data_IF_139501031605
#
_entry.id   IF_139501031605
#
_cell.length_a   1.000
_cell.length_b   1.000
_cell.length_c   1.000
_cell.angle_alpha   90.00
_cell.angle_beta   90.00
_cell.angle_gamma   90.00
#
_symmetry.space_group_name_H-M   'P 1'
#
loop_
_entity.id
_entity.type
_entity.pdbx_description
1 polymer ?
#
# COMPACT_ATOMS: atom_id res chain seq x y z
N UNK A 1 -7.76 9.24 8.74
CA UNK A 1 -6.39 8.98 8.28
C UNK A 1 -6.95 7.77 7.04
N UNK A 2 -6.74 7.83 5.33
CA UNK A 2 -7.25 6.51 4.80
C UNK A 2 -7.14 5.66 5.35
N UNK A 3 -7.72 4.33 5.43
CA UNK A 3 -7.62 3.05 5.44
C UNK A 3 -6.54 2.75 5.02
N UNK A 4 -5.86 2.73 3.97
CA UNK A 4 -4.91 2.22 3.19
C UNK A 4 -3.31 3.31 4.07
N UNK A 5 -3.38 4.60 4.63
CA UNK A 5 -2.27 5.37 5.47
C UNK A 5 -2.10 4.22 6.68
N UNK A 6 -3.43 3.74 7.54
CA UNK A 6 -3.67 2.73 8.53
C UNK A 6 -2.82 1.54 7.93
N UNK A 7 -3.12 1.00 7.22
CA UNK A 7 -2.91 -0.64 7.05
C UNK A 7 -1.07 -0.49 6.59
N UNK A 8 -0.50 0.83 6.07
CA UNK A 8 1.00 0.86 5.82
C UNK A 8 1.43 1.37 7.21
N UNK A 9 0.96 1.64 8.25
CA UNK A 9 1.52 1.49 9.89
C UNK A 9 1.41 0.79 10.61
N UNK A 10 0.46 -0.30 10.33
CA UNK A 10 0.98 -1.91 11.02
C UNK A 10 1.83 -2.43 11.33
N UNK A 11 1.95 -2.26 12.46
CA UNK A 11 3.46 -3.24 12.81
C UNK A 11 4.44 -2.21 13.02
N UNK A 12 4.37 -0.92 12.69
CA UNK A 12 5.45 -0.01 13.06
C UNK A 12 5.42 0.49 14.68
N UNK A 13 6.66 0.85 15.52
CA UNK A 13 6.79 1.34 16.76
C UNK A 13 5.86 2.90 16.40
N UNK A 14 5.69 3.30 17.37
CA UNK A 14 4.92 4.85 18.04
C UNK A 14 5.43 5.73 17.19
N UNK A 15 6.81 5.42 17.23
CA UNK A 15 7.44 6.55 16.47
C UNK A 15 8.34 6.20 15.36
N UNK A 16 8.14 5.43 14.89
CA UNK A 16 8.92 4.55 13.40
C UNK A 16 7.82 5.46 12.41
N UNK A 17 8.68 5.96 11.27
CA UNK A 17 8.70 6.70 10.08
C UNK A 17 7.91 5.80 9.31
N UNK A 18 6.79 5.66 9.08
CA UNK A 18 6.23 5.34 8.45
C UNK A 18 6.17 5.66 6.86
N UNK A 19 6.19 5.53 5.75
CA UNK A 19 6.00 5.83 4.31
C UNK A 19 5.59 6.91 3.87
N UNK A 20 5.80 7.70 2.79
CA UNK A 20 5.72 9.06 3.42
C UNK A 20 4.47 9.14 2.69
N UNK A 21 3.13 8.28 2.61
CA UNK A 21 2.06 8.38 1.55
C UNK A 21 1.15 8.05 2.89
N UNK A 22 1.64 8.27 3.98
CA UNK A 22 0.99 8.26 5.03
C UNK A 22 0.42 10.30 5.19
N UNK A 23 1.22 10.72 4.89
CA UNK A 23 0.66 12.38 5.15
C UNK A 23 0.55 13.04 4.29
N UNK A 24 -0.34 12.43 3.12
CA UNK A 24 -0.36 13.07 2.07
C UNK A 24 -2.27 13.79 2.23
N UNK A 25 -2.13 15.33 2.05
CA UNK A 25 -2.97 16.16 1.78
C UNK A 25 -2.75 16.83 3.19
N UNK A 26 -2.12 16.62 4.23
CA UNK A 26 -1.64 17.18 5.24
C UNK A 26 -1.24 18.79 5.34
N UNK A 27 -1.50 19.71 5.99
CA UNK A 27 -0.74 21.17 5.23
C UNK A 27 1.10 20.95 5.46
N UNK A 28 1.13 21.19 4.53
CA UNK A 28 3.24 20.95 4.34
C UNK A 28 3.63 22.04 5.72
N UNK A 29 5.04 21.81 5.58
CA UNK A 29 5.72 21.65 7.05
C UNK A 29 5.65 23.68 6.92
N UNK A 30 5.36 23.76 8.06
CA UNK A 30 5.18 25.50 8.05
C UNK A 30 4.37 26.60 7.70
N UNK A 31 3.34 25.81 6.78
CA UNK A 31 2.14 26.47 6.37
C UNK A 31 1.14 26.51 7.35
N UNK A 32 0.65 27.80 7.12
CA UNK A 32 -0.35 28.38 8.54
C UNK A 32 -1.56 28.33 7.90
N UNK A 33 -1.80 28.18 6.40
CA UNK A 33 -3.32 27.96 5.54
C UNK A 33 -3.36 26.97 4.76
N UNK A 34 -4.58 26.35 4.76
CA UNK A 34 -4.31 25.44 3.40
C UNK A 34 -5.40 26.22 2.44
N UNK A 35 -4.47 26.65 1.16
CA UNK A 35 -5.50 26.98 0.09
C UNK A 35 -6.31 26.36 -0.79
N UNK A 36 -7.61 27.06 -0.64
CA UNK A 36 -9.00 26.25 -1.64
C UNK A 36 -8.80 27.20 -3.04
N UNK A 37 -9.05 26.33 -3.67
CA UNK A 37 -9.14 26.41 -5.15
C UNK A 37 -10.58 26.26 -5.76
N UNK A 38 -10.63 26.73 -6.91
CA UNK A 38 -12.06 25.93 -7.74
C UNK A 38 -11.73 26.70 -9.09
N UNK A 39 -11.63 25.51 -10.03
CA UNK A 39 -11.70 26.07 -11.16
C UNK A 39 -12.93 25.69 -12.21
N UNK A 40 -13.22 25.90 -13.03
CA UNK A 40 -14.66 26.25 -14.20
C UNK A 40 -13.91 25.67 -15.48
N UNK A 41 -14.85 24.36 -16.24
CA UNK A 41 -13.71 24.13 -17.26
C UNK A 41 -14.70 24.24 -18.13
N UNK A 42 -14.20 24.86 -19.61
CA UNK A 42 -15.47 24.65 -20.67
C UNK A 42 -16.17 24.30 -20.84
N UNK A 43 -16.46 22.79 -20.78
CA UNK A 43 -18.03 22.40 -20.75
C UNK A 43 -18.84 22.55 -19.38
N UNK A 44 -18.71 24.06 -18.57
CA UNK A 44 -19.14 23.78 -17.45
C UNK A 44 -19.00 23.28 -16.14
N UNK A 45 -17.91 22.08 -16.15
CA UNK A 45 -18.02 21.67 -14.81
C UNK A 45 -17.09 22.24 -14.19
N UNK A 46 -17.18 21.75 -12.57
CA UNK A 46 -16.60 22.78 -11.88
C UNK A 46 -15.25 21.71 -10.95
N UNK A 47 -14.26 22.31 -10.87
CA UNK A 47 -13.85 21.29 -10.01
C UNK A 47 -13.05 22.19 -8.94
N UNK A 48 -12.88 21.16 -7.21
CA UNK A 48 -12.24 22.26 -6.29
C UNK A 48 -11.02 21.59 -5.70
N UNK A 49 -9.74 22.14 -5.77
CA UNK A 49 -8.41 21.67 -5.27
C UNK A 49 -8.09 22.43 -3.93
N UNK A 50 -7.02 21.52 -3.37
CA UNK A 50 -6.15 22.81 -2.21
C UNK A 50 -4.75 22.60 -2.70
N UNK A 51 -4.04 23.62 -2.18
CA UNK A 51 -2.63 24.05 -1.93
C UNK A 51 -2.56 24.36 -1.08
N UNK A 52 -1.03 24.41 -0.79
CA UNK A 52 -0.03 24.57 0.65
C UNK A 52 -0.23 23.19 1.64
N UNK A 53 -0.78 21.78 0.69
CA UNK A 53 -0.67 20.61 1.74
C UNK A 53 0.66 19.72 0.74
N UNK A 54 0.89 19.01 1.81
CA UNK A 54 1.62 17.67 1.41
C UNK A 54 1.52 16.54 0.29
N UNK A 55 2.14 16.29 -0.62
CA UNK A 55 1.99 14.77 -1.71
C UNK A 55 3.16 14.38 -1.73
N UNK A 56 3.11 13.14 -1.25
CA UNK A 56 4.46 12.15 -1.44
C UNK A 56 4.42 11.75 -2.71
N UNK A 57 3.63 12.13 -4.13
CA UNK A 57 4.08 11.50 -5.38
C UNK A 57 4.27 10.28 -6.15
N UNK A 58 4.24 9.10 -4.78
CA UNK A 58 3.86 7.78 -4.81
C UNK A 58 3.17 7.60 -5.67
N UNK A 59 3.01 6.78 -7.09
CA UNK A 59 2.16 6.10 -8.20
C UNK A 59 1.42 5.04 -7.60
N UNK A 60 2.85 4.68 -6.83
CA UNK A 60 2.15 2.84 -6.62
C UNK A 60 1.29 2.76 -4.72
N UNK A 61 1.27 3.51 -3.76
CA UNK A 61 0.99 3.40 -2.56
C UNK A 61 -0.15 4.36 -2.21
N UNK A 62 -0.06 5.66 -2.83
CA UNK A 62 -0.87 6.68 -2.51
C UNK A 62 -1.76 6.86 -3.52
N UNK A 63 -3.30 6.15 -2.59
CA UNK A 63 -4.58 6.66 -3.58
C UNK A 63 -4.93 8.40 -4.04
N UNK A 64 -4.20 9.10 -3.70
CA UNK A 64 -4.54 10.62 -3.75
C UNK A 64 -3.62 11.39 -4.55
N UNK A 65 -2.01 10.52 -4.81
CA UNK A 65 -0.98 10.95 -6.03
C UNK A 65 -0.84 10.24 -7.44
N UNK A 66 -1.46 8.94 -6.50
CA UNK A 66 -1.41 8.12 -7.91
C UNK A 66 -1.99 8.62 -9.54
N UNK A 67 -3.42 8.99 -8.86
CA UNK A 67 -4.04 9.39 -10.65
C UNK A 67 -3.02 10.53 -11.22
N UNK A 68 -2.98 11.78 -10.50
CA UNK A 68 -1.74 12.62 -10.37
C UNK A 68 -0.57 12.01 -11.98
N UNK A 69 -0.06 11.30 -11.13
CA UNK A 69 1.01 10.45 -11.36
C UNK A 69 1.28 9.78 -12.59
N UNK A 70 0.04 9.31 -12.83
CA UNK A 70 -0.96 8.57 -14.16
C UNK A 70 -1.24 9.27 -14.56
N UNK A 71 -2.01 10.65 -14.88
CA UNK A 71 -1.78 11.28 -15.74
C UNK A 71 -1.24 12.07 -16.40
N UNK A 72 -0.17 12.53 -15.36
CA UNK A 72 1.58 12.98 -16.19
C UNK A 72 1.90 11.72 -17.04
N UNK A 73 2.15 10.77 -16.41
CA UNK A 73 2.43 9.94 -17.45
C UNK A 73 2.09 9.15 -18.81
N UNK A 74 0.92 9.44 -18.67
CA UNK A 74 0.11 9.45 -19.87
C UNK A 74 0.01 10.61 -21.27
N UNK A 75 0.57 11.92 -20.42
CA UNK A 75 0.70 13.35 -21.03
C UNK A 75 2.17 12.84 -21.97
N UNK A 76 3.25 12.17 -21.25
CA UNK A 76 4.45 12.16 -21.36
C UNK A 76 4.29 11.11 -22.59
N UNK A 77 3.64 10.26 -22.53
CA UNK A 77 3.76 9.20 -23.19
C UNK A 77 2.65 9.92 -24.78
N UNK A 78 2.06 10.27 -24.89
CA UNK A 78 1.52 11.05 -25.77
C UNK A 78 2.25 11.80 -26.13
N UNK A 79 3.65 13.00 -25.67
CA UNK A 79 4.18 13.47 -26.28
C UNK A 79 5.47 12.89 -27.36
N UNK A 80 5.89 11.53 -26.71
CA UNK A 80 6.39 10.95 -27.47
C UNK A 80 5.78 10.04 -28.81
N UNK A 81 4.54 9.72 -29.02
CA UNK A 81 3.93 9.47 -29.78
C UNK A 81 3.62 10.25 -30.72
N UNK A 82 2.54 11.33 -30.58
CA UNK A 82 2.77 12.53 -31.44
C UNK A 82 3.98 13.01 -32.28
N UNK A 83 5.13 13.21 -31.31
CA UNK A 83 6.78 13.70 -31.91
C UNK A 83 6.83 12.21 -32.69
N UNK A 84 7.07 10.85 -32.68
CA UNK A 84 7.36 9.99 -33.14
C UNK A 84 6.78 10.07 -34.75
N UNK A 85 4.94 10.43 -34.83
CA UNK A 85 4.62 10.49 -35.80
C UNK A 85 4.55 12.11 -36.51
N UNK A 86 5.62 12.90 -35.74
CA UNK A 86 5.87 14.45 -36.90
C UNK A 86 7.25 13.78 -37.85
N UNK A 87 7.56 12.52 -36.84
CA UNK A 87 9.25 12.70 -37.82
C UNK A 87 8.37 11.12 -38.98
N UNK A 88 7.37 11.06 -39.25
CA UNK A 88 7.15 9.91 -40.33
C UNK A 88 7.21 8.46 -39.50
N UNK A 89 7.38 8.33 -38.26
CA UNK A 89 7.71 7.42 -37.47
C UNK A 89 7.07 6.13 -37.05
N UNK A 90 6.77 5.48 -36.72
CA UNK A 90 6.07 4.34 -36.53
C UNK A 90 6.07 4.52 -34.99
N UNK A 91 4.95 4.28 -33.91
CA UNK A 91 5.14 3.31 -32.59
C UNK A 91 4.44 2.36 -32.24
N UNK A 92 5.45 1.67 -32.00
CA UNK A 92 5.14 0.28 -32.00
C UNK A 92 4.86 0.03 -30.09
N UNK A 93 4.27 -0.82 -29.99
CA UNK A 93 3.73 -1.50 -28.78
C UNK A 93 3.68 -3.13 -28.70
N UNK A 94 4.09 -3.40 -27.32
CA UNK A 94 4.35 -4.55 -26.98
C UNK A 94 3.56 -5.19 -25.48
N UNK A 95 3.60 -5.87 -25.00
CA UNK A 95 3.58 -6.54 -23.84
C UNK A 95 4.31 -7.49 -23.80
N UNK A 96 5.45 -7.59 -22.33
CA UNK A 96 6.24 -8.79 -22.05
C UNK A 96 6.04 -9.32 -20.64
N UNK A 97 5.78 -10.61 -20.18
CA UNK A 97 5.22 -11.35 -19.05
C UNK A 97 6.22 -12.57 -19.04
N UNK A 98 5.92 -13.12 -18.05
CA UNK A 98 6.67 -14.94 -17.49
C UNK A 98 5.29 -15.60 -16.91
N UNK A 99 5.78 -16.88 -17.00
CA UNK A 99 5.13 -17.81 -16.88
C UNK A 99 4.95 -17.90 -15.24
N UNK A 100 4.20 -17.49 -14.21
CA UNK A 100 4.22 -17.86 -12.50
C UNK A 100 3.09 -18.70 -11.90
N UNK A 101 3.07 -18.88 -10.78
CA UNK A 101 2.12 -19.54 -10.30
C UNK A 101 1.61 -19.17 -8.69
N UNK A 102 0.75 -19.58 -8.39
CA UNK A 102 0.16 -18.72 -6.84
C UNK A 102 0.89 -18.70 -5.44
N UNK A 103 2.07 -19.42 -5.85
CA UNK A 103 3.22 -19.21 -5.11
C UNK A 103 4.16 -18.37 -5.19
N UNK A 104 4.39 -17.96 -6.37
CA UNK A 104 5.54 -16.85 -6.81
C UNK A 104 5.11 -15.47 -6.13
N UNK A 105 6.65 -14.84 -4.88
CA UNK A 105 6.25 -13.77 -5.12
C UNK A 105 6.38 -12.69 -6.12
N UNK A 106 5.42 -11.73 -5.88
CA UNK A 106 5.61 -10.50 -6.54
C UNK A 106 7.30 -9.85 -6.72
N UNK A 107 7.88 -10.16 -5.60
CA UNK A 107 9.29 -9.10 -5.63
C UNK A 107 10.05 -9.88 -6.55
N UNK A 108 9.82 -10.87 -6.43
CA UNK A 108 10.97 -12.21 -7.50
C UNK A 108 10.48 -11.90 -8.94
N UNK A 109 9.43 -11.74 -9.21
CA UNK A 109 8.42 -12.07 -10.45
C UNK A 109 8.69 -10.49 -11.51
N UNK A 110 8.96 -9.24 -10.45
CA UNK A 110 9.03 -8.16 -10.81
C UNK A 110 10.57 -7.65 -11.15
N UNK A 111 11.30 -8.51 -10.43
CA UNK A 111 12.90 -8.44 -10.62
C UNK A 111 13.07 -9.46 -12.17
N UNK A 112 12.48 -10.88 -11.99
CA UNK A 112 12.67 -11.41 -13.04
C UNK A 112 12.14 -10.49 -14.62
N UNK A 113 11.15 -10.20 -14.04
CA UNK A 113 10.91 -9.48 -15.70
C UNK A 113 11.71 -8.08 -16.27
N UNK A 114 11.91 -7.30 -15.24
CA UNK A 114 12.30 -6.04 -15.14
C UNK A 114 13.85 -6.36 -15.87
N UNK A 115 14.47 -7.41 -14.74
CA UNK A 115 16.30 -7.17 -15.41
C UNK A 115 15.73 -8.16 -16.93
N UNK A 116 15.41 -9.14 -17.49
CA UNK A 116 15.65 -9.35 -18.31
C UNK A 116 14.56 -8.92 -19.52
N UNK A 117 14.00 -7.79 -19.04
CA UNK A 117 13.99 -7.12 -20.35
C UNK A 117 14.70 -5.74 -20.42
N UNK A 118 15.22 -5.03 -19.27
CA UNK A 118 16.75 -4.57 -19.33
C UNK A 118 17.56 -5.19 -20.10
N UNK A 119 17.98 -6.88 -20.00
CA UNK A 119 18.89 -7.50 -20.78
C UNK A 119 18.55 -7.37 -21.96
N UNK A 120 17.56 -7.57 -22.12
CA UNK A 120 17.17 -7.68 -23.58
C UNK A 120 17.65 -6.26 -24.71
N UNK A 121 17.50 -5.07 -23.53
CA UNK A 121 17.77 -3.96 -24.09
C UNK A 121 19.30 -3.25 -24.27
N UNK A 122 20.34 -4.06 -24.13
CA UNK A 122 21.95 -4.08 -24.18
C UNK A 122 22.42 -4.84 -24.71
N UNK A 123 23.29 -4.14 -25.35
CA UNK A 123 24.82 -4.85 -25.75
C UNK A 123 24.97 -4.63 -27.44
N UNK A 124 25.45 -5.25 -27.73
CA UNK A 124 25.85 -5.06 -29.40
C UNK A 124 24.50 -5.63 -30.55
N UNK A 125 23.86 -7.05 -30.07
CA UNK A 125 23.06 -7.37 -30.85
C UNK A 125 21.44 -6.51 -30.75
N UNK A 126 21.26 -5.80 -29.29
CA UNK A 126 20.56 -4.42 -29.60
C UNK A 126 20.86 -3.34 -30.17
N UNK A 127 22.27 -3.28 -30.22
CA UNK A 127 22.55 -1.68 -31.07
C UNK A 127 21.94 -2.16 -32.25
N UNK A 128 22.11 -3.47 -33.24
CA UNK A 128 21.95 -3.66 -34.07
C UNK A 128 20.59 -3.74 -34.47
N UNK A 129 19.30 -3.64 -34.02
CA UNK A 129 18.30 -4.26 -34.17
C UNK A 129 17.51 -2.66 -34.00
N UNK A 130 18.11 -1.29 -32.86
CA UNK A 130 18.17 -0.03 -33.14
C UNK A 130 18.29 0.74 -34.05
N UNK A 131 19.46 0.48 -34.74
CA UNK A 131 19.78 0.67 -35.89
C UNK A 131 18.72 0.53 -37.55
N UNK A 132 18.16 -0.82 -37.23
CA UNK A 132 17.66 -1.65 -38.32
C UNK A 132 16.51 -1.18 -38.46
N UNK A 133 15.57 -1.21 -36.89
CA UNK A 133 14.28 -0.56 -36.97
C UNK A 133 14.46 0.89 -36.77
N UNK A 134 15.19 2.00 -36.69
CA UNK A 134 15.20 3.06 -36.59
C UNK A 134 14.79 3.50 -34.74
N UNK A 135 15.13 2.28 -33.98
CA UNK A 135 14.74 2.74 -32.30
C UNK A 135 15.45 3.97 -31.89
N UNK A 136 14.06 5.16 -31.86
CA UNK A 136 14.63 6.26 -30.66
C UNK A 136 15.01 6.13 -29.40
N UNK A 137 14.05 5.58 -29.09
CA UNK A 137 13.77 4.89 -27.47
C UNK A 137 12.87 4.25 -26.97
N UNK A 138 12.37 3.17 -25.90
CA UNK A 138 11.84 2.54 -25.38
C UNK A 138 11.01 3.18 -24.13
N UNK A 139 10.01 3.47 -24.28
CA UNK A 139 8.77 3.52 -22.87
C UNK A 139 8.79 2.23 -22.44
N UNK A 140 8.26 2.19 -20.68
CA UNK A 140 8.67 0.88 -20.40
C UNK A 140 7.61 1.60 -19.00
N UNK A 141 6.19 0.35 -19.08
CA UNK A 141 5.36 0.84 -18.01
C UNK A 141 5.03 -0.52 -17.30
N UNK A 142 5.30 -0.60 -16.45
CA UNK A 142 4.95 -1.91 -15.75
C UNK A 142 3.51 -2.17 -15.01
N UNK A 143 3.29 -3.11 -15.48
CA UNK A 143 1.54 -3.51 -14.57
C UNK A 143 1.24 -4.75 -13.52
N UNK A 144 0.59 -3.89 -12.41
CA UNK A 144 0.13 -5.61 -11.88
C UNK A 144 -1.25 -5.93 -11.47
N UNK A 145 -1.29 -7.08 -11.46
CA UNK A 145 -2.45 -7.58 -11.17
C UNK A 145 -2.71 -9.07 -10.14
N UNK A 146 -3.39 -9.49 -9.60
CA UNK A 146 -4.03 -10.46 -8.95
C UNK A 146 -4.66 -11.45 -9.11
N UNK A 147 -4.49 -12.67 -9.41
CA UNK A 147 -5.69 -13.61 -10.02
C UNK A 147 -5.65 -14.97 -9.39
N UNK A 148 -6.13 -15.86 -9.93
CA UNK A 148 -6.19 -17.14 -9.22
C UNK A 148 -5.09 -18.38 -9.06
N UNK A 149 -4.21 -17.33 -9.93
CA UNK A 149 -2.75 -18.10 -10.53
C UNK A 149 -1.63 -16.84 -9.91
N UNK A 150 -2.11 -16.27 -8.79
CA UNK A 150 -1.24 -15.36 -7.93
C UNK A 150 -0.78 -13.99 -8.94
N UNK A 151 0.42 -13.64 -8.41
CA UNK A 151 0.55 -12.40 -8.89
C UNK A 151 0.98 -12.46 -10.27
N UNK A 152 0.53 -11.57 -10.59
CA UNK A 152 0.59 -11.48 -12.68
C UNK A 152 1.66 -9.67 -12.92
N UNK A 153 2.72 -9.82 -13.17
CA UNK A 153 3.40 -8.77 -13.38
C UNK A 153 4.18 -8.47 -14.59
N UNK A 154 3.25 -8.09 -15.41
CA UNK A 154 4.33 -7.84 -16.97
C UNK A 154 4.25 -6.18 -16.80
N UNK A 155 5.56 -6.12 -18.14
CA UNK A 155 5.45 -4.50 -19.07
C UNK A 155 4.93 -4.70 -20.19
N UNK A 156 4.23 -3.26 -20.13
CA UNK A 156 3.71 -3.52 -21.94
C UNK A 156 4.86 -2.33 -22.05
N UNK A 157 5.74 -2.37 -22.82
CA UNK A 157 6.38 -1.54 -23.45
C UNK A 157 5.69 -0.65 -25.02
N UNK A 158 6.56 0.32 -24.96
CA UNK A 158 6.56 1.56 -26.58
C UNK A 158 7.62 2.25 -27.33
N UNK A 159 7.76 1.69 -28.17
CA UNK A 159 9.42 1.51 -29.00
C UNK A 159 8.71 2.95 -30.55
N UNK A 160 9.29 4.33 -30.22
CA UNK A 160 9.31 4.99 -30.85
C UNK A 160 10.15 4.70 -31.99
N UNK A 161 9.42 4.02 -33.31
CA UNK A 161 10.79 3.79 -34.16
C UNK A 161 10.32 5.13 -35.25
N UNK A 162 11.89 5.27 -35.91
CA UNK A 162 11.53 6.20 -37.04
C UNK A 162 12.53 5.63 -38.44
N UNK A 163 11.94 4.31 -38.58
CA UNK A 163 12.35 3.51 -39.88
C UNK A 163 10.66 2.66 -40.74
N UNK A 164 10.57 2.36 -41.14
CA UNK A 164 8.95 1.77 -42.32
C UNK A 164 8.60 1.03 -40.89
N UNK A 165 7.40 0.92 -40.87
CA UNK A 165 6.29 -0.57 -40.48
C UNK A 165 7.15 -1.41 -39.92
N UNK A 166 7.65 -1.97 -41.42
CA UNK A 166 7.96 -3.34 -41.34
C UNK A 166 9.16 -3.63 -40.48
N UNK A 167 10.22 -2.98 -40.63
CA UNK A 167 11.60 -2.83 -39.81
C UNK A 167 11.24 -2.68 -38.09
N UNK A 168 10.09 -1.56 -38.58
CA UNK A 168 9.76 -1.21 -36.69
C UNK A 168 8.94 -2.50 -36.28
N UNK A 169 8.47 -2.84 -36.72
CA UNK A 169 7.47 -4.78 -35.95
C UNK A 169 8.72 -5.59 -36.12
N UNK A 170 9.29 -5.87 -36.96
CA UNK A 170 10.39 -6.98 -36.88
C UNK A 170 11.49 -6.43 -35.59
N UNK A 171 11.97 -5.24 -35.13
CA UNK A 171 12.26 -4.67 -33.97
C UNK A 171 11.48 -5.34 -32.77
N UNK A 172 10.48 -4.81 -33.08
CA UNK A 172 9.72 -5.13 -31.44
C UNK A 172 9.59 -6.87 -31.91
N UNK A 173 9.67 -7.76 -32.43
CA UNK A 173 9.20 -9.47 -32.77
C UNK A 173 10.88 -9.79 -31.99
N UNK A 174 12.22 -8.69 -32.56
CA UNK A 174 13.04 -9.17 -31.77
C UNK A 174 13.41 -9.09 -30.61
N UNK A 175 13.03 -7.77 -30.69
CA UNK A 175 13.00 -7.15 -28.64
C UNK A 175 12.45 -8.93 -27.83
N UNK A 176 11.11 -8.72 -28.50
CA UNK A 176 10.50 -9.87 -27.28
C UNK A 176 11.22 -10.89 -27.40
N UNK A 177 11.83 -11.60 -28.29
CA UNK A 177 12.70 -13.05 -28.32
C UNK A 177 14.08 -12.95 -27.65
N UNK A 178 14.42 -11.34 -27.58
CA UNK A 178 15.37 -11.18 -26.78
C UNK A 178 15.53 -11.16 -25.09
N UNK A 179 14.20 -10.97 -24.95
CA UNK A 179 13.44 -10.95 -23.24
C UNK A 179 13.15 -12.38 -23.13
N UNK A 180 12.52 -13.11 -23.80
CA UNK A 180 12.62 -14.81 -23.55
C UNK A 180 13.87 -15.02 -23.53
N UNK A 181 14.76 -15.17 -24.10
CA UNK A 181 15.86 -15.59 -23.98
C UNK A 181 16.67 -15.37 -22.69
N UNK A 182 16.58 -14.32 -22.39
CA UNK A 182 16.89 -13.19 -21.51
C UNK A 182 16.52 -13.82 -19.89
N UNK A 183 15.02 -14.43 -20.22
CA UNK A 183 14.14 -15.02 -18.72
C UNK A 183 15.02 -16.44 -18.75
N UNK A 184 15.03 -17.31 -19.95
CA UNK A 184 15.76 -18.57 -20.15
C UNK A 184 16.69 -18.70 -19.21
N UNK A 185 17.55 -17.71 -19.38
CA UNK A 185 18.83 -17.78 -19.25
C UNK A 185 18.77 -17.34 -17.41
N UNK A 186 17.88 -16.95 -17.25
CA UNK A 186 17.75 -16.40 -15.28
C UNK A 186 16.96 -17.69 -14.72
N UNK A 187 16.76 -19.04 -15.45
CA UNK A 187 16.00 -19.99 -15.20
C UNK A 187 13.87 -19.24 -14.85
N UNK A 188 13.80 -18.59 -15.22
CA UNK A 188 12.53 -18.22 -15.78
C UNK A 188 12.08 -19.07 -16.99
N UNK A 189 10.49 -19.25 -17.73
CA UNK A 189 10.15 -19.33 -18.39
C UNK A 189 8.79 -18.29 -19.34
N UNK A 190 9.08 -17.80 -20.03
CA UNK A 190 8.26 -16.74 -21.27
C UNK A 190 7.63 -18.06 -22.29
N UNK A 191 6.77 -17.92 -22.61
CA UNK A 191 6.13 -18.31 -23.83
C UNK A 191 5.38 -17.59 -24.90
N UNK A 192 5.92 -17.36 -26.22
CA UNK A 192 5.51 -16.55 -27.17
C UNK A 192 4.13 -16.23 -27.43
N UNK A 193 3.06 -17.04 -27.69
CA UNK A 193 1.65 -16.35 -27.24
C UNK A 193 1.30 -15.81 -26.20
N UNK A 194 2.09 -15.61 -24.86
CA UNK A 194 1.79 -14.97 -23.93
C UNK A 194 2.23 -13.30 -24.19
N UNK A 195 2.74 -13.27 -24.84
CA UNK A 195 3.65 -11.96 -25.28
C UNK A 195 2.82 -11.37 -26.68
N UNK A 196 2.71 -9.75 -26.55
CA UNK A 196 2.00 -9.29 -27.54
C UNK A 196 3.15 -8.37 -27.82
N UNK A 197 2.73 -7.81 -29.37
CA UNK A 197 3.23 -6.97 -30.04
C UNK A 197 1.95 -6.29 -31.17
N UNK A 198 1.98 -4.81 -31.52
CA UNK A 198 1.42 -4.15 -32.65
C UNK A 198 1.86 -3.20 -32.54
N UNK A 199 1.64 -2.38 -34.09
CA UNK A 199 1.79 -0.76 -34.17
C UNK A 199 0.46 -0.04 -33.97
N UNK A 200 0.98 0.83 -33.25
CA UNK A 200 -0.63 1.95 -33.24
C UNK A 200 -0.86 2.52 -34.53
N UNK A 201 -2.09 2.40 -34.10
CA UNK A 201 -3.25 2.70 -35.75
C UNK A 201 -3.29 4.04 -35.85
N UNK A 202 -2.88 4.71 -34.46
CA UNK A 202 -3.12 6.28 -34.28
C UNK A 202 -2.62 6.53 -32.95
N UNK A 203 -1.84 8.25 -33.02
CA UNK A 203 -1.51 8.32 -31.90
C UNK A 203 -1.74 8.42 -30.50
N UNK A 204 -3.45 8.38 -30.57
CA UNK A 204 -4.55 8.37 -29.50
C UNK A 204 -4.76 6.59 -29.41
N UNK A 205 -4.61 6.11 -30.31
CA UNK A 205 -4.47 4.49 -29.81
C UNK A 205 -3.36 3.85 -29.33
N UNK A 206 -2.13 4.55 -29.08
CA UNK A 206 -0.87 4.53 -28.54
C UNK A 206 -0.84 5.14 -27.10
N UNK A 207 -1.79 6.17 -26.96
CA UNK A 207 -1.87 6.74 -25.95
C UNK A 207 -2.42 6.10 -24.68
N UNK A 208 -3.63 5.39 -25.62
CA UNK A 208 -4.53 4.47 -24.86
C UNK A 208 -4.23 3.08 -24.20
N UNK A 209 -3.15 2.44 -25.40
CA UNK A 209 -2.84 0.82 -24.89
C UNK A 209 -1.61 1.37 -24.13
N UNK A 210 -0.72 2.21 -23.69
CA UNK A 210 -0.17 2.27 -22.80
C UNK A 210 -0.38 3.40 -21.74
N UNK A 211 -1.35 4.26 -21.99
CA UNK A 211 -2.50 4.23 -20.92
C UNK A 211 -2.70 3.13 -20.19
N UNK A 212 -3.22 1.97 -20.73
CA UNK A 212 -3.47 0.87 -20.42
C UNK A 212 -2.52 0.32 -19.58
N UNK A 213 -0.85 0.28 -19.59
CA UNK A 213 -0.38 -0.06 -18.39
C UNK A 213 -0.11 1.20 -17.26
N UNK A 214 -0.30 2.15 -17.53
CA UNK A 214 -0.55 3.56 -16.44
C UNK A 214 -1.85 4.00 -15.88
N UNK A 215 -2.88 3.52 -16.35
CA UNK A 215 -4.00 3.93 -15.95
C UNK A 215 -5.19 2.96 -14.56
N UNK A 216 -3.93 1.72 -14.83
CA UNK A 216 -4.18 0.97 -13.48
C UNK A 216 -3.87 1.18 -12.14
N UNK A 217 -2.78 2.14 -12.08
CA UNK A 217 -2.54 3.34 -11.31
C UNK A 217 -3.94 3.99 -11.03
N UNK A 218 -4.69 4.48 -11.98
CA UNK A 218 -6.14 5.51 -11.82
C UNK A 218 -7.14 4.33 -10.86
N UNK A 219 -7.22 3.13 -11.31
CA UNK A 219 -8.04 2.83 -10.90
C UNK A 219 -8.61 2.95 -9.83
N UNK A 220 -8.31 3.83 -8.90
CA UNK A 220 -8.96 4.36 -7.70
C UNK A 220 -10.22 5.63 -7.32
N UNK A 221 -10.43 6.02 -9.00
CA UNK A 221 -11.16 7.28 -8.61
C UNK A 221 -12.27 7.28 -10.15
N UNK A 222 -11.82 6.57 -11.25
CA UNK A 222 -13.07 6.94 -11.99
C UNK A 222 -12.92 5.68 -13.22
N UNK A 223 -14.21 4.65 -13.53
CA UNK A 223 -14.63 3.67 -13.90
C UNK A 223 -13.27 2.53 -14.38
N UNK A 224 -13.75 1.17 -13.58
CA UNK A 224 -13.03 -0.05 -13.93
C UNK A 224 -12.54 -1.12 -12.60
N UNK A 225 -14.12 -1.31 -11.85
CA UNK A 225 -13.33 -2.57 -11.09
C UNK A 225 -13.40 -3.56 -12.66
N UNK A 226 -12.11 -4.44 -12.17
CA UNK A 226 -12.36 -5.32 -13.39
C UNK A 226 -13.00 -6.45 -12.49
N UNK A 227 -13.61 -7.24 -13.46
CA UNK A 227 -14.69 -8.48 -13.19
C UNK A 227 -13.26 -9.39 -12.17
N UNK A 228 -14.02 -10.08 -11.22
CA UNK A 228 -12.82 -10.86 -10.44
C UNK A 228 -12.42 -11.55 -11.44
N UNK A 229 -13.06 -12.11 -12.59
CA UNK A 229 -12.83 -12.91 -13.51
C UNK A 229 -11.59 -12.42 -14.15
N UNK A 230 -11.35 -11.24 -14.43
CA UNK A 230 -10.05 -10.73 -15.16
C UNK A 230 -9.04 -9.98 -14.33
N UNK A 231 -8.79 -10.61 -12.83
CA UNK A 231 -8.08 -10.51 -11.81
C UNK A 231 -7.95 -9.04 -11.34
N UNK A 232 -7.69 -8.96 -9.84
CA UNK A 232 -7.91 -7.82 -8.92
C UNK A 232 -7.02 -7.25 -9.26
N UNK A 233 -7.03 -5.62 -9.24
CA UNK A 233 -6.17 -4.89 -9.17
C UNK A 233 -5.12 -4.29 -7.72
N UNK A 234 -4.36 -3.89 -7.56
CA UNK A 234 -3.71 -3.29 -6.54
C UNK A 234 -4.59 -2.58 -5.53
N UNK A 235 -5.10 -1.81 -6.05
CA UNK A 235 -6.83 -1.10 -5.20
C UNK A 235 -7.66 -1.85 -5.13
N UNK A 236 -8.46 -2.51 -5.64
CA UNK A 236 -9.46 -3.73 -5.27
C UNK A 236 -8.75 -4.53 -4.44
N UNK A 237 -8.01 -4.84 -4.11
CA UNK A 237 -7.24 -5.78 -3.05
C UNK A 237 -6.79 -4.46 -2.05
N UNK A 238 -6.37 -3.62 -1.67
CA UNK A 238 -6.85 -2.38 -1.00
C UNK A 238 -7.85 -2.09 -0.30
N UNK A 239 -8.81 -2.34 -0.96
CA UNK A 239 -10.54 -1.92 -0.33
C UNK A 239 -10.48 -3.48 0.02
N UNK A 240 -10.35 -4.30 -0.04
CA UNK A 240 -10.80 -5.84 0.27
C UNK A 240 -10.41 -5.90 1.77
N UNK A 241 -9.14 -5.26 1.56
CA UNK A 241 -7.83 -5.28 2.82
C UNK A 241 -8.94 -3.86 4.12
N UNK A 242 -8.82 -3.05 3.60
CA UNK A 242 -9.95 -2.20 4.39
C UNK A 242 -11.20 -2.51 4.99
N UNK A 243 -11.46 -3.31 4.26
CA UNK A 243 -13.06 -3.87 4.90
C UNK A 243 -13.26 -5.18 5.76
N UNK A 244 -11.90 -5.60 6.15
CA UNK A 244 -11.23 -6.64 6.74
C UNK A 244 -10.72 -8.19 6.12
N UNK A 245 -10.76 -8.24 4.69
CA UNK A 245 -10.27 -9.59 4.06
C UNK A 245 -8.38 -9.14 4.63
N UNK A 246 -8.23 -10.31 5.72
CA UNK A 246 -7.12 -10.54 5.82
C UNK A 246 -6.02 -11.15 4.86
N UNK A 247 -6.76 -11.49 4.07
CA UNK A 247 -5.92 -12.60 2.92
C UNK A 247 -5.62 -11.32 1.89
N UNK A 248 -6.25 -10.53 1.76
CA UNK A 248 -5.98 -9.28 0.40
C UNK A 248 -4.92 -7.84 1.73
N UNK A 249 -5.13 -8.25 3.14
CA UNK A 249 -4.06 -7.83 3.78
C UNK A 249 -2.64 -7.93 3.36
N UNK A 250 -2.37 -9.25 3.46
CA UNK A 250 -1.14 -9.80 3.32
C UNK A 250 -1.03 -9.34 1.70
N UNK A 251 -1.85 -9.43 0.79
CA UNK A 251 -1.10 -9.03 -0.77
C UNK A 251 -1.24 -7.86 -0.71
N UNK A 252 -1.96 -6.51 -0.04
CA UNK A 252 -1.67 -5.46 -0.01
C UNK A 252 0.24 -5.03 0.55
N UNK A 253 0.06 -5.80 1.76
CA UNK A 253 1.52 -5.55 2.32
C UNK A 253 2.62 -6.22 1.34
N UNK A 254 2.46 -7.26 0.91
CA UNK A 254 3.63 -7.09 -0.29
C UNK A 254 3.92 -6.50 -1.53
N UNK A 255 2.52 -6.39 -1.89
CA UNK A 255 2.70 -5.00 -3.21
C UNK A 255 3.33 -3.70 -2.42
N UNK A 256 2.73 -3.86 -1.22
CA UNK A 256 3.69 -2.26 -0.58
C UNK A 256 4.74 -2.30 -0.15
N UNK A 257 5.62 -3.27 -0.21
CA UNK A 257 6.70 -3.34 -0.24
C UNK A 257 7.32 -4.19 -1.65
N UNK A 258 7.18 -4.44 -2.32
CA UNK A 258 7.42 -4.90 -3.84
C UNK A 258 7.85 -4.02 -5.07
N UNK A 259 6.21 -2.96 -5.10
CA UNK A 259 6.47 -1.72 -5.88
C UNK A 259 6.92 0.06 -5.81
N UNK A 260 7.52 0.28 -4.59
CA UNK A 260 7.89 1.64 -4.54
C UNK A 260 8.96 1.59 -5.16
N UNK A 261 9.24 2.67 -6.24
CA UNK A 261 10.94 2.83 -6.53
C UNK A 261 10.61 2.33 -8.36
N UNK A 262 9.55 1.66 -8.03
CA UNK A 262 9.23 1.41 -9.45
C UNK A 262 9.04 2.65 -10.58
N UNK A 263 9.79 2.90 -11.48
CA UNK A 263 9.81 3.95 -12.34
C UNK A 263 8.94 3.66 -13.65
N UNK A 264 8.27 4.30 -14.24
CA UNK A 264 7.04 4.33 -15.63
C UNK A 264 7.34 5.58 -16.72
N UNK A 265 7.25 5.05 -17.98
CA UNK A 265 7.26 5.81 -18.59
C UNK A 265 8.25 6.88 -18.90
N UNK A 266 9.33 6.66 -18.57
CA UNK A 266 10.88 7.88 -18.47
C UNK A 266 10.99 7.72 -19.83
N UNK A 267 11.03 9.65 -19.87
CA UNK A 267 11.45 9.72 -21.48
C UNK A 267 12.89 10.12 -21.07
N UNK A 268 13.51 9.62 -21.41
CA UNK A 268 15.32 9.08 -21.63
C UNK A 268 16.15 10.63 -22.44
N UNK A 269 17.25 11.48 -21.96
CA UNK A 269 17.71 12.51 -22.47
C UNK A 269 17.99 11.56 -24.48
N UNK A 270 18.37 10.87 -24.19
CA UNK A 270 18.49 9.89 -25.63
C UNK A 270 17.43 9.89 -26.42
N UNK A 271 16.34 9.79 -25.90
CA UNK A 271 14.82 9.45 -26.77
C UNK A 271 14.31 10.75 -27.02
N UNK A 272 14.12 11.51 -25.81
CA UNK A 272 13.87 12.92 -26.11
C UNK A 272 14.69 13.92 -27.15
N UNK A 273 16.03 14.04 -27.15
CA UNK A 273 16.86 14.26 -28.00
C UNK A 273 16.68 13.64 -29.34
N UNK A 274 16.39 12.37 -29.54
CA UNK A 274 16.21 11.93 -30.90
C UNK A 274 14.52 12.37 -31.72
N UNK A 275 14.09 12.74 -30.77
CA UNK A 275 12.38 13.45 -31.48
C UNK A 275 12.54 14.78 -30.94
N UNK A 276 13.74 15.55 -30.47
CA UNK A 276 13.22 17.13 -30.65
C UNK A 276 12.23 17.30 -29.22
N UNK A 277 11.94 16.80 -28.79
CA UNK A 277 11.22 16.41 -27.29
C UNK A 277 12.27 17.58 -25.85
N UNK A 278 11.68 17.47 -25.03
CA UNK A 278 11.84 17.51 -23.57
C UNK A 278 11.91 16.26 -22.94
N UNK A 279 13.30 15.93 -22.02
CA UNK A 279 13.56 14.95 -21.23
C UNK A 279 12.57 15.07 -20.21
N UNK A 280 12.26 13.95 -19.33
CA UNK A 280 11.31 14.14 -18.09
C UNK A 280 11.25 12.36 -17.65
N UNK A 281 11.51 12.26 -16.29
CA UNK A 281 11.66 11.65 -15.33
C UNK A 281 10.49 11.44 -14.38
N UNK A 282 10.49 10.08 -14.09
CA UNK A 282 9.29 9.31 -13.26
C UNK A 282 9.86 9.73 -11.55
N UNK A 283 10.30 10.57 -11.54
CA UNK A 283 10.85 10.46 -10.05
C UNK A 283 9.67 10.75 -8.91
N UNK A 284 9.09 9.74 -7.88
CA UNK A 284 8.58 9.85 -7.06
C UNK A 284 9.28 10.65 -5.90
N UNK A 285 9.39 12.02 -6.50
CA UNK A 285 9.93 12.98 -5.54
C UNK A 285 8.39 13.92 -4.94
N UNK A 286 8.45 13.65 -3.35
CA UNK A 286 7.58 14.33 -2.55
C UNK A 286 7.89 15.66 -2.52
N UNK A 287 6.80 16.61 -1.73
CA UNK A 287 6.89 18.04 -1.96
C UNK A 287 5.17 18.82 -1.41
N UNK A 288 5.82 19.93 -1.87
CA UNK A 288 4.36 20.47 -1.61
C UNK A 288 4.22 20.71 -3.20
N UNK A 289 2.65 20.64 -3.87
CA UNK A 289 2.18 20.10 -4.69
C UNK A 289 1.79 22.06 -5.00
N UNK A 290 1.91 23.12 -6.14
CA UNK A 290 1.71 23.90 -6.40
C UNK A 290 1.03 23.62 -7.85
N UNK A 291 -0.76 23.96 -7.87
CA UNK A 291 -1.58 23.80 -9.06
C UNK A 291 -1.97 25.13 -9.57
N UNK A 292 -1.12 26.07 -10.30
CA UNK A 292 -1.20 27.28 -9.63
C UNK A 292 -1.72 28.43 -11.04
N UNK A 293 -1.30 27.65 -12.54
CA UNK A 293 -1.98 28.38 -14.03
C UNK A 293 -3.09 28.90 -14.18
N UNK A 294 -3.98 28.20 -13.30
CA UNK A 294 -5.78 28.97 -13.59
C UNK A 294 -6.82 28.75 -12.92
N UNK A 295 -6.68 28.42 -11.68
CA UNK A 295 -7.73 28.60 -10.85
C UNK A 295 -7.70 29.90 -9.38
N UNK A 296 -8.78 29.75 -9.55
CA UNK A 296 -9.63 31.09 -8.72
C UNK A 296 -9.24 30.64 -7.19
N UNK A 297 -8.46 31.16 -6.41
CA UNK A 297 -8.16 30.98 -5.01
C UNK A 297 -9.58 31.42 -4.37
N UNK A 298 -10.38 30.70 -3.66
CA UNK A 298 -11.54 30.68 -3.42
C UNK A 298 -11.65 31.04 -1.74
N UNK A 299 -10.60 30.66 -0.93
CA UNK A 299 -10.28 31.22 0.36
C UNK A 299 -9.35 30.35 0.90
N UNK A 300 -9.25 30.72 2.34
CA UNK A 300 -7.87 29.64 3.41
C UNK A 300 -8.53 28.81 4.38
N UNK A 301 -8.04 27.88 4.59
CA UNK A 301 -8.88 26.76 5.89
C UNK A 301 -7.10 27.04 6.78
N UNK A 302 -7.53 27.39 7.85
CA UNK A 302 -6.42 27.33 8.81
C UNK A 302 -5.69 25.71 9.16
N UNK A 303 -4.48 25.59 9.12
CA UNK A 303 -3.97 24.54 9.02
C UNK A 303 -4.36 23.21 10.37
N UNK A 304 -5.03 23.96 11.66
CA UNK A 304 -5.30 23.16 12.16
C UNK A 304 -6.76 22.57 11.87
N UNK A 305 -7.47 23.69 11.46
CA UNK A 305 -9.00 22.93 11.04
C UNK A 305 -8.64 22.04 9.55
N UNK A 306 -8.20 22.63 9.00
CA UNK A 306 -7.73 21.54 7.98
C UNK A 306 -7.76 19.63 8.85
N UNK A 307 -6.66 19.79 8.87
CA UNK A 307 -6.07 18.96 9.71
C UNK A 307 -7.47 18.06 10.83
N UNK A 308 -8.25 18.83 11.24
CA UNK A 308 -9.03 18.34 11.68
C UNK A 308 -10.43 17.40 10.32
N UNK A 309 -10.58 18.38 9.55
CA UNK A 309 -11.74 17.95 8.50
C UNK A 309 -10.92 16.63 7.83
N UNK A 310 -9.30 16.68 7.62
CA UNK A 310 -8.84 15.59 7.40
C UNK A 310 -8.91 14.34 7.74
N UNK A 311 -8.95 14.25 9.20
CA UNK A 311 -8.51 12.95 10.51
C UNK A 311 -10.29 12.67 10.32
N UNK A 312 -11.36 13.54 10.49
CA UNK A 312 -13.16 12.75 10.44
C UNK A 312 -13.53 13.03 8.60
N UNK A 313 -12.67 12.16 7.92
CA UNK A 313 -12.27 12.11 6.19
C UNK A 313 -13.50 13.23 5.78
N UNK A 314 -13.60 14.08 5.66
CA UNK A 314 -14.68 15.47 5.52
C UNK A 314 -13.84 16.15 4.43
N UNK A 315 -12.45 16.05 4.00
CA UNK A 315 -12.29 16.75 3.13
C UNK A 315 -12.66 16.88 1.37
N UNK A 316 -13.43 15.35 1.50
CA UNK A 316 -14.32 15.26 -0.14
C UNK A 316 -15.46 15.84 -0.14
N UNK A 317 -16.32 15.69 1.07
CA UNK A 317 -17.54 16.99 1.51
C UNK A 317 -16.98 17.98 1.22
N UNK A 318 -16.11 18.22 1.92
CA UNK A 318 -15.89 20.12 1.75
C UNK A 318 -15.91 20.38 0.44
N UNK A 319 -14.72 19.81 -0.69
CA UNK A 319 -14.65 20.20 -1.57
C UNK A 319 -15.96 20.05 -2.77
N UNK A 320 -16.65 18.63 -2.39
CA UNK A 320 -18.00 18.51 -3.43
C UNK A 320 -18.73 20.20 -2.77
N UNK A 321 -19.05 20.54 -1.97
CA UNK A 321 -19.98 21.42 -1.70
C UNK A 321 -19.49 22.77 -1.94
N UNK A 322 -18.19 23.01 -2.16
CA UNK A 322 -17.29 23.89 -3.33
C UNK A 322 -17.81 24.09 -4.01
N UNK A 323 -17.70 22.80 -4.80
CA UNK A 323 -17.83 22.65 -6.27
C UNK A 323 -19.62 22.97 -6.56
N UNK A 324 -20.09 22.74 -5.44
CA UNK A 324 -21.99 22.25 -5.98
C UNK A 324 -22.41 24.42 -5.96
N UNK A 325 -21.61 24.93 -4.84
CA UNK A 325 -22.05 26.14 -4.48
C UNK A 325 -21.73 27.07 -5.89
N UNK A 326 -23.42 27.59 -6.49
CA UNK A 326 -23.37 28.42 -7.35
C UNK A 326 -22.71 29.96 -7.16
N UNK A 327 -22.47 30.52 -6.57
CA UNK A 327 -21.83 31.74 -5.93
C UNK A 327 -20.94 31.48 -4.92
N UNK A 328 -19.88 31.98 -5.30
CA UNK A 328 -18.43 31.10 -3.75
C UNK A 328 -18.36 32.61 -3.56
N UNK A 329 -18.41 33.75 -2.81
CA UNK A 329 -17.75 35.02 -1.89
C UNK A 329 -17.04 34.35 -0.98
N UNK A 330 -16.49 35.07 -0.06
CA UNK A 330 -15.88 35.21 1.49
C UNK A 330 -16.87 34.71 2.15
N UNK A 331 -18.12 35.22 2.14
CA UNK A 331 -18.89 35.07 3.61
C UNK A 331 -20.17 33.36 3.03
N UNK A 332 -20.31 32.75 1.63
CA UNK A 332 -20.57 31.72 1.69
C UNK A 332 -19.49 30.89 1.47
N UNK A 333 -18.31 31.11 1.39
CA UNK A 333 -16.97 30.36 1.46
C UNK A 333 -16.95 29.85 3.40
N UNK A 334 -17.18 31.01 4.09
CA UNK A 334 -16.85 31.46 5.44
C UNK A 334 -18.14 30.18 6.36
N UNK A 335 -19.21 29.97 5.39
CA UNK A 335 -20.48 29.09 6.25
C UNK A 335 -20.29 28.02 5.66
N UNK A 336 -19.75 27.55 4.84
CA UNK A 336 -19.40 26.27 4.69
C UNK A 336 -18.21 25.56 5.36
N UNK A 337 -17.12 26.29 5.13
CA UNK A 337 -15.87 26.11 6.23
C UNK A 337 -16.71 25.79 7.81
N UNK A 338 -17.69 26.94 8.08
CA UNK A 338 -17.84 26.91 9.30
C UNK A 338 -19.02 25.43 9.64
N UNK A 339 -19.68 25.33 8.86
CA UNK A 339 -20.65 23.75 8.77
C UNK A 339 -19.99 22.59 9.04
N UNK A 340 -18.84 22.14 7.99
CA UNK A 340 -18.34 21.14 7.87
C UNK A 340 -17.29 21.44 9.19
N UNK A 341 -17.06 22.40 9.66
CA UNK A 341 -15.97 22.40 11.27
C UNK A 341 -16.58 21.66 11.88
N UNK A 342 -17.87 22.42 12.52
CA UNK A 342 -19.00 22.19 12.79
C UNK A 342 -19.18 20.33 13.21
N UNK A 343 -19.27 19.66 12.14
CA UNK A 343 -19.54 18.23 11.91
C UNK A 343 -17.87 17.50 12.07
N UNK A 344 -17.00 18.17 11.70
CA UNK A 344 -16.08 17.80 11.94
C UNK A 344 -15.34 17.25 13.73
N UNK A 345 -15.83 18.63 13.97
CA UNK A 345 -15.49 18.74 15.72
C UNK A 345 -16.03 17.60 16.56
N UNK A 346 -17.93 17.26 15.91
CA UNK A 346 -18.22 16.45 16.58
C UNK A 346 -17.97 14.91 16.38
N UNK A 347 -17.90 14.64 15.30
CA UNK A 347 -17.38 13.09 14.39
C UNK A 347 -16.00 13.03 15.16
N UNK A 348 -14.99 14.43 15.57
CA UNK A 348 -13.70 13.93 16.87
C UNK A 348 -14.00 13.78 18.10
N UNK A 349 -15.29 14.05 18.41
CA UNK A 349 -15.70 13.98 20.02
C UNK A 349 -16.35 12.48 19.90
N UNK A 350 -16.76 11.67 19.09
CA UNK A 350 -17.36 10.43 19.06
C UNK A 350 -16.11 9.63 18.64
N UNK A 351 -15.09 9.69 18.05
CA UNK A 351 -13.91 9.26 17.84
C UNK A 351 -12.56 9.11 18.98
N UNK A 352 -12.93 10.22 20.15
CA UNK A 352 -11.99 10.25 21.01
C UNK A 352 -12.73 9.45 22.11
N UNK A 353 -14.59 9.33 22.55
CA UNK A 353 -15.03 8.73 23.22
C UNK A 353 -14.72 6.98 23.11
N UNK A 354 -14.95 6.61 21.78
CA UNK A 354 -14.59 5.47 21.01
C UNK A 354 -13.23 5.05 21.19
N UNK A 355 -12.04 5.84 21.44
CA UNK A 355 -11.10 5.65 21.83
C UNK A 355 -10.75 5.48 23.54
N UNK A 356 -11.67 6.02 23.67
CA UNK A 356 -11.17 5.81 25.24
C UNK A 356 -11.87 4.40 25.67
N UNK A 357 -13.00 3.87 25.68
CA UNK A 357 -14.17 2.86 25.79
C UNK A 357 -13.08 1.64 25.28
N UNK A 358 -12.44 1.82 24.26
CA UNK A 358 -11.68 0.84 23.77
C UNK A 358 -10.60 0.61 24.40
N UNK A 359 -9.84 1.71 24.97
CA UNK A 359 -8.75 1.24 25.71
C UNK A 359 -8.96 0.62 27.32
N UNK A 360 -10.44 1.75 28.18
CA UNK A 360 -11.05 0.83 29.08
C UNK A 360 -11.07 -0.54 29.24
N UNK A 361 -11.50 -1.21 27.68
CA UNK A 361 -11.59 -2.63 27.84
C UNK A 361 -10.37 -3.15 27.88
N UNK A 362 -9.59 -2.60 27.15
CA UNK A 362 -7.94 -3.74 26.82
C UNK A 362 -8.07 -3.68 28.63
N UNK A 363 -7.83 -2.58 29.21
CA UNK A 363 -7.61 -2.46 30.66
C UNK A 363 -8.04 -3.43 31.65
N UNK A 364 -9.20 -3.52 31.00
CA UNK A 364 -10.30 -4.75 32.03
C UNK A 364 -10.01 -6.22 31.46
N UNK A 365 -9.07 -6.15 30.24
CA UNK A 365 -9.23 -7.38 29.38
C UNK A 365 -7.80 -7.80 29.78
N UNK A 366 -6.68 -7.02 30.17
CA UNK A 366 -5.73 -7.21 30.97
C UNK A 366 -5.91 -7.41 32.28
N UNK A 367 -5.96 -6.80 33.11
CA UNK A 367 -6.58 -7.24 34.17
C UNK A 367 -7.03 -8.51 34.31
N UNK A 368 -8.33 -9.15 33.94
CA UNK A 368 -8.85 -10.40 33.65
C UNK A 368 -7.78 -11.30 33.65
N UNK A 369 -6.64 -11.51 32.67
CA UNK A 369 -6.07 -12.28 32.36
C UNK A 369 -4.72 -12.20 33.41
N UNK A 370 -4.30 -10.96 33.81
CA UNK A 370 -3.27 -10.99 34.78
C UNK A 370 -3.93 -12.09 36.51
N UNK A 371 -5.30 -11.90 36.82
CA UNK A 371 -5.89 -11.93 37.37
C UNK A 371 -6.04 -13.68 37.46
N UNK A 372 -6.45 -14.16 36.18
CA UNK A 372 -6.16 -15.37 35.69
C UNK A 372 -4.84 -16.20 35.95
N UNK A 373 -3.61 -15.72 35.43
CA UNK A 373 -1.99 -16.08 35.79
C UNK A 373 -2.21 -16.42 37.50
N UNK A 374 -2.16 -15.24 37.83
CA UNK A 374 -2.12 -15.31 39.58
C UNK A 374 -3.12 -16.03 40.10
N UNK A 375 -4.28 -16.53 39.82
CA UNK A 375 -5.03 -17.66 40.23
C UNK A 375 -4.50 -19.25 40.10
N UNK A 376 -4.07 -19.16 39.14
CA UNK A 376 -3.11 -20.28 38.06
C UNK A 376 -2.00 -20.79 39.12
N UNK A 377 -1.33 -19.43 39.11
CA UNK A 377 0.23 -19.68 40.08
C UNK A 377 0.15 -19.90 42.07
N UNK A 378 -1.41 -19.30 42.46
CA UNK A 378 -1.77 -20.02 43.12
C UNK A 378 -1.81 -20.90 43.60
N UNK A 379 -2.82 -21.75 42.93
CA UNK A 379 -3.28 -23.09 42.42
C UNK A 379 -2.22 -24.38 42.07
N UNK A 380 -1.29 -23.60 41.64
CA UNK A 380 0.28 -24.42 41.39
C UNK A 380 1.34 -24.46 42.76
N UNK A 381 1.63 -23.22 43.82
CA UNK A 381 2.10 -23.25 44.32
C UNK A 381 1.66 -24.11 45.94
N UNK A 382 -0.10 -23.71 45.60
CA UNK A 382 -0.76 -25.12 46.99
C UNK A 382 -0.92 -26.07 46.89
N UNK A 383 -0.58 -27.07 45.74
CA UNK A 383 -0.57 -27.96 45.20
C UNK A 383 0.64 -28.83 45.62
N UNK A 384 1.92 -27.83 45.28
CA UNK A 384 3.17 -28.35 45.16
C UNK A 384 3.89 -27.98 46.79
N UNK A 385 2.88 -27.71 47.40
CA UNK A 385 2.95 -27.57 48.47
C UNK A 385 2.49 -28.36 49.61
N UNK A 386 1.58 -28.79 48.80
CA UNK A 386 0.35 -30.04 49.67
C UNK A 386 1.68 -31.84 49.01
N UNK A 387 2.39 -31.53 47.80
CA UNK A 387 2.95 -33.07 47.40
C UNK A 387 4.39 -32.88 48.45
N UNK A 388 4.92 -31.25 48.75
CA UNK A 388 5.84 -31.58 50.05
C UNK A 388 5.29 -31.96 51.58
N UNK A 389 4.48 -32.11 51.92
CA UNK A 389 3.69 -32.32 53.27
C UNK A 389 3.03 -33.44 52.74
N UNK A 390 3.01 -34.46 51.90
CA UNK A 390 2.50 -35.89 52.28
C UNK A 390 4.17 -36.21 51.91
N UNK A 391 5.21 -35.85 50.80
CA UNK A 391 6.10 -36.47 51.64
C UNK A 391 7.17 -36.27 52.54
N UNK A 392 6.69 -35.92 53.70
CA UNK A 392 7.29 -35.77 54.73
C UNK A 392 6.81 -36.34 55.51
N UNK A 393 7.11 -37.92 55.52
CA UNK A 393 6.92 -38.98 56.60
C UNK A 393 7.67 -38.47 58.04
N UNK A 394 6.35 -38.96 58.65
CA UNK A 394 6.94 -38.80 60.71
C UNK A 394 6.81 -37.24 61.41
N UNK A 395 6.13 -36.49 60.42
CA UNK A 395 5.94 -34.67 61.48
C UNK A 395 4.73 -34.63 62.06
N UNK A 396 4.34 -34.79 63.24
CA UNK A 396 3.10 -34.17 63.49
C UNK A 396 2.59 -32.92 62.17
N UNK A 397 1.54 -33.35 62.05
CA UNK A 397 0.53 -32.92 60.83
C UNK A 397 0.83 -31.14 60.41
N UNK A 398 0.89 -30.23 61.76
CA UNK A 398 1.02 -28.86 62.21
C UNK A 398 2.61 -28.56 61.48
N UNK A 399 3.66 -29.45 62.40
CA UNK A 399 4.91 -28.84 62.10
C UNK A 399 5.30 -29.43 60.46
N UNK A 400 4.73 -30.58 59.53
CA UNK A 400 5.10 -30.66 57.98
C UNK A 400 4.42 -29.79 57.14
N UNK A 401 3.22 -29.15 57.66
CA UNK A 401 3.05 -28.08 56.59
C UNK A 401 3.61 -26.58 56.94
N UNK A 402 3.65 -26.30 57.98
CA UNK A 402 5.28 -25.28 58.05
C UNK A 402 6.07 -25.67 57.86
N UNK A 403 6.65 -26.76 58.03
CA UNK A 403 8.21 -26.52 57.30
C UNK A 403 8.30 -26.34 55.47
N UNK A 404 7.01 -27.21 54.71
CA UNK A 404 6.23 -26.98 53.49
C UNK A 404 6.33 -25.97 52.81
N UNK A 405 5.55 -25.02 53.66
CA UNK A 405 5.23 -23.89 52.59
C UNK A 405 6.49 -22.80 53.35
N UNK A 406 7.38 -22.91 54.29
CA UNK A 406 8.98 -22.35 54.19
C UNK A 406 9.49 -23.00 53.23
N UNK A 407 9.99 -23.97 52.86
CA UNK A 407 10.32 -24.73 51.69
C UNK A 407 10.07 -24.03 49.96
N UNK A 408 9.03 -24.10 49.96
CA UNK A 408 7.74 -23.39 48.79
C UNK A 408 8.40 -21.51 48.49
N UNK A 409 8.24 -21.24 49.98
CA UNK A 409 8.64 -19.75 49.69
C UNK A 409 10.10 -19.66 49.32
N UNK A 410 10.98 -20.75 49.98
CA UNK A 410 12.41 -20.26 49.79
C UNK A 410 12.68 -20.53 48.13
N UNK A 411 11.93 -21.43 47.41
CA UNK A 411 12.25 -22.26 46.59
C UNK A 411 11.41 -21.20 45.03
N UNK A 412 10.17 -20.21 45.47
CA UNK A 412 9.85 -19.27 44.69
C UNK A 412 9.98 -17.75 45.31
N UNK A 413 11.03 -16.77 44.99
CA UNK A 413 11.16 -15.91 46.19
C UNK A 413 10.63 -14.77 45.68
N UNK A 414 10.00 -13.75 46.19
CA UNK A 414 9.03 -13.06 45.68
C UNK A 414 7.59 -12.82 45.66
N UNK A 415 7.26 -14.84 45.65
CA UNK A 415 5.74 -14.76 45.76
C UNK A 415 5.02 -14.73 47.09
N UNK A 416 3.73 -14.14 47.36
CA UNK A 416 3.16 -14.78 48.92
C UNK A 416 3.37 -16.36 48.89
N UNK A 417 3.27 -17.31 49.86
CA UNK A 417 3.28 -18.48 50.06
C UNK A 417 1.96 -18.73 50.43
N UNK A 418 2.06 -19.85 50.31
CA UNK A 418 0.45 -20.67 50.43
C UNK A 418 -0.13 -20.17 51.79
N UNK A 419 -1.48 -20.27 52.35
CA UNK A 419 -1.62 -20.39 53.92
C UNK A 419 -2.44 -21.76 54.22
N UNK A 420 -1.80 -21.84 55.71
CA UNK A 420 -1.90 -23.02 55.93
C UNK A 420 -3.79 -23.88 55.40
N UNK A 421 -4.89 -23.06 55.90
CA UNK A 421 -5.59 -23.05 55.60
C UNK A 421 -5.88 -23.96 53.96
N UNK A 422 -5.20 -23.44 53.18
CA UNK A 422 -5.51 -23.62 51.55
C UNK A 422 -4.20 -24.37 51.61
N UNK A 423 -3.39 -24.74 52.16
CA UNK A 423 -2.78 -26.25 51.93
C UNK A 423 -3.25 -27.39 53.12
N UNK A 424 -4.54 -27.23 53.51
CA UNK A 424 -5.52 -28.33 54.57
C UNK A 424 -6.17 -28.17 53.55
N UNK A 425 -7.20 -27.81 52.93
CA UNK A 425 -8.36 -27.78 52.36
C UNK A 425 -7.92 -28.58 50.96
N UNK A 426 -7.16 -28.26 50.17
CA UNK A 426 -5.74 -28.94 49.15
C UNK A 426 -5.46 -30.46 49.54
N UNK A 427 -5.26 -30.84 50.96
CA UNK A 427 -4.57 -32.00 50.93
C UNK A 427 -6.32 -32.94 51.56
N UNK A 428 -7.26 -32.52 52.12
CA UNK A 428 -8.96 -32.56 52.32
C UNK A 428 -9.12 -33.25 51.09
N UNK A 429 -8.64 -32.46 49.73
CA UNK A 429 -9.53 -32.95 48.39
C UNK A 429 -8.80 -33.96 47.68
N UNK A 430 -7.71 -34.54 48.30
CA UNK A 430 -7.03 -35.42 47.64
C UNK A 430 -7.67 -36.80 47.99
N UNK A 431 -7.69 -37.85 47.32
CA UNK A 431 -8.15 -39.14 47.41
C UNK A 431 -7.23 -39.90 48.28
N UNK A 432 -7.25 -40.50 49.28
CA UNK A 432 -6.80 -41.50 50.25
C UNK A 432 -6.25 -42.24 49.03
N UNK A 433 -5.19 -42.69 48.98
CA UNK A 433 -4.89 -43.39 48.53
C UNK A 433 -4.64 -44.94 49.24
N UNK A 434 -6.05 -45.47 48.82
CA UNK A 434 -6.21 -47.13 49.24
C UNK A 434 -4.97 -47.94 48.54
N UNK A 435 -4.31 -48.09 49.95
CA UNK A 435 -3.09 -49.02 49.54
C UNK A 435 -3.83 -50.13 49.60
N UNK A 436 -3.59 -51.40 47.95
CA UNK A 436 -4.16 -52.56 48.52
C UNK A 436 -3.74 -53.19 49.68
N UNK A 437 -4.42 -53.33 50.36
CA UNK A 437 -3.98 -54.87 51.60
C UNK A 437 -3.80 -55.70 50.86
N UNK A 438 -2.18 -55.80 51.34
CA UNK A 438 -1.99 -57.34 50.90
C UNK A 438 -2.40 -58.87 51.71
N UNK A 439 -2.61 -59.67 50.98
CA UNK A 439 -3.43 -61.02 51.02
C UNK A 439 -3.10 -61.68 53.07
#
# INVERSE_FOLDING_TARGET
MSGISRMLRIGLAPDERGPSVCGCGRPGFDVESVGIHRRTREDGTRRAFVSGVYRCGSGWLCPTCAPAVAAIRQARVQRVVEATTEHDGSFVMGLVTVSHGPADRLADLKRLVSESFAAARRGAPWERIKRRGGIAGVLVAPEVTHGGYGWHFHIHFGMACLADKADARAAGEALIERFMRAVEARGGKALRHAQGIQIAASPEAAGEYIAKGTSWELAAGSSGRKSHAAGRTPWDIAEDAIDGDMPSYGLWREFAEAMPGTRSCVVTPRLAAALGIDAEDDDETGGAFDLTEEALKVGDVPSPTWRTILRTSLAGTFLATIEAAPVLDGTAFASILAQVSAVADERLRVIAAKAEARRRTAEEAQAARQATADDRTRRYLVRRTAERVEACGGAGTRAAIAHAIAATAAAVPGIVPPTVAEVVAELARRPVAVLPIAA
#
